data_IF_669263738963
#
_entry.id   IF_669263738963
#
_cell.length_a   1.000
_cell.length_b   1.000
_cell.length_c   1.000
_cell.angle_alpha   90.00
_cell.angle_beta   90.00
_cell.angle_gamma   90.00
#
_symmetry.space_group_name_H-M   'P 1'
#
loop_
_entity.id
_entity.type
_entity.pdbx_description
1 polymer ?
#
# COMPACT_ATOMS: atom_id res chain seq x y z
N UNK A 1 -3.08 15.18 3.37
CA UNK A 1 -3.97 14.12 3.17
C UNK A 1 -4.28 13.88 1.52
N UNK A 2 -4.19 12.21 1.42
CA UNK A 2 -4.17 11.73 -0.29
C UNK A 2 -5.91 12.09 -0.39
N UNK A 3 -6.12 12.19 -1.54
CA UNK A 3 -7.55 11.79 -1.78
C UNK A 3 -8.28 10.61 -1.49
N UNK A 4 -7.30 9.76 -1.62
CA UNK A 4 -8.16 7.84 -1.61
C UNK A 4 -8.22 8.00 0.65
N UNK A 5 -7.22 8.87 1.66
CA UNK A 5 -7.55 8.89 2.51
C UNK A 5 -8.90 9.73 3.00
N UNK A 6 -8.47 10.75 2.24
CA UNK A 6 -10.33 11.05 2.44
C UNK A 6 -11.57 10.71 2.08
N UNK A 7 -11.25 9.71 0.79
CA UNK A 7 -12.61 9.25 0.69
C UNK A 7 -12.68 8.15 1.59
N UNK A 8 -12.30 7.90 2.42
CA UNK A 8 -12.04 6.40 3.23
C UNK A 8 -12.23 6.84 4.44
N UNK A 9 -12.50 8.32 4.95
CA UNK A 9 -12.61 8.92 6.13
C UNK A 9 -12.21 8.61 6.79
N UNK A 10 -11.11 8.54 6.92
CA UNK A 10 -9.63 8.10 7.91
C UNK A 10 -9.50 6.64 8.21
N UNK A 11 -10.72 6.20 7.93
CA UNK A 11 -9.96 4.45 7.88
C UNK A 11 -8.74 4.30 7.23
N UNK A 12 -8.18 4.71 6.35
CA UNK A 12 -7.02 4.29 5.78
C UNK A 12 -6.36 5.19 5.50
N UNK A 13 -4.92 4.45 6.18
CA UNK A 13 -3.46 5.48 6.16
C UNK A 13 -2.83 4.73 4.88
N UNK A 14 -2.32 5.69 4.16
CA UNK A 14 -1.23 5.55 3.07
C UNK A 14 0.06 6.10 3.23
N UNK A 15 0.71 5.14 3.32
CA UNK A 15 2.23 5.04 3.52
C UNK A 15 3.04 5.12 2.46
N UNK A 16 3.59 6.10 2.06
CA UNK A 16 3.97 6.14 0.90
C UNK A 16 5.87 5.98 0.64
N UNK A 17 6.39 4.50 0.22
CA UNK A 17 7.77 4.81 0.14
C UNK A 17 8.66 4.79 -0.84
N UNK A 18 9.22 5.43 -0.63
CA UNK A 18 10.77 5.93 -1.39
C UNK A 18 11.64 4.58 -1.61
N UNK A 19 11.54 4.17 -2.64
CA UNK A 19 12.32 2.47 -2.67
C UNK A 19 13.68 3.06 -3.20
N UNK A 20 14.32 4.32 -3.13
CA UNK A 20 15.71 4.61 -3.43
C UNK A 20 16.76 4.91 -2.38
N UNK A 21 15.69 4.67 -0.92
CA UNK A 21 15.98 5.24 0.55
C UNK A 21 16.23 3.76 1.00
N UNK A 22 17.19 3.79 2.36
CA UNK A 22 17.46 2.29 2.90
C UNK A 22 16.32 1.66 3.40
N UNK A 23 15.25 2.02 4.48
CA UNK A 23 14.69 2.00 4.60
C UNK A 23 13.27 1.25 3.02
N UNK A 24 13.53 1.87 2.05
CA UNK A 24 12.79 1.63 0.92
C UNK A 24 13.13 0.37 0.64
N UNK A 25 14.41 0.19 0.50
CA UNK A 25 15.23 -1.00 -0.27
C UNK A 25 15.15 -1.99 0.66
N UNK A 26 15.08 -1.91 2.10
CA UNK A 26 15.28 -2.92 2.68
C UNK A 26 13.44 -3.18 3.00
N UNK A 27 12.21 -2.82 3.15
CA UNK A 27 11.01 -3.45 2.51
C UNK A 27 11.08 -3.51 1.59
N UNK A 28 11.72 -3.40 0.17
CA UNK A 28 11.52 -4.00 -0.97
C UNK A 28 12.42 -5.60 -0.84
N UNK A 29 13.20 -6.07 -0.07
CA UNK A 29 13.87 -7.35 -0.03
C UNK A 29 12.78 -8.07 1.09
N UNK A 30 11.92 -7.41 1.82
CA UNK A 30 11.16 -7.81 2.83
C UNK A 30 10.20 -8.06 2.60
N UNK A 31 9.29 -7.64 1.35
CA UNK A 31 7.91 -7.65 0.51
C UNK A 31 8.44 -8.37 -0.53
N UNK A 32 9.40 -8.23 -1.13
CA UNK A 32 9.46 -8.75 -2.22
C UNK A 32 8.95 -8.41 -3.71
N UNK A 33 8.91 -6.91 -3.75
CA UNK A 33 8.39 -5.97 -4.98
C UNK A 33 9.21 -5.66 -5.42
N UNK A 34 9.35 -5.70 -6.90
CA UNK A 34 11.03 -5.48 -7.97
C UNK A 34 10.63 -4.07 -8.82
N UNK A 35 8.97 -3.76 -8.72
CA UNK A 35 8.67 -3.26 -10.01
C UNK A 35 7.90 -1.95 -9.17
N UNK A 36 7.84 -0.93 -9.54
CA UNK A 36 7.41 0.75 -9.61
C UNK A 36 6.40 1.11 -10.09
N UNK A 37 5.31 1.82 -10.33
CA UNK A 37 4.84 1.69 -8.48
C UNK A 37 4.08 0.67 -8.14
N UNK A 38 4.62 -0.46 -6.74
CA UNK A 38 3.44 -1.52 -6.31
C UNK A 38 2.91 -0.82 -5.62
N UNK A 39 1.35 -1.29 -5.44
CA UNK A 39 0.62 -0.85 -3.73
C UNK A 39 0.68 -2.44 -3.59
N UNK A 40 1.03 -2.42 -1.89
CA UNK A 40 0.19 -3.57 -1.36
C UNK A 40 -0.50 -2.97 0.00
N UNK A 41 -1.78 -3.88 0.14
CA UNK A 41 -2.31 -3.64 1.02
C UNK A 41 -2.37 -4.23 2.45
N UNK A 42 -2.67 -3.81 3.37
CA UNK A 42 -2.51 -4.39 4.91
C UNK A 42 -4.01 -4.17 5.51
N UNK A 43 -4.05 -5.54 6.21
CA UNK A 43 -5.85 -5.00 7.31
C UNK A 43 -4.86 -4.60 8.40
N UNK A 44 -6.20 -4.40 9.37
CA UNK A 44 -5.63 -3.33 10.51
C UNK A 44 -4.81 -4.65 11.53
N UNK A 45 -4.38 -5.62 11.27
CA UNK A 45 -3.56 -6.47 12.34
C UNK A 45 -2.06 -6.50 11.53
N UNK A 46 -1.62 -6.07 10.22
CA UNK A 46 -0.65 -5.99 9.20
C UNK A 46 -0.98 -7.12 8.51
N UNK A 47 -1.72 -8.15 8.33
CA UNK A 47 -1.78 -9.29 6.96
C UNK A 47 -1.68 -8.69 5.36
N UNK A 48 -0.72 -9.06 4.55
CA UNK A 48 -0.86 -8.46 3.62
C UNK A 48 -2.36 -9.61 2.67
N UNK A 49 -3.46 -8.44 2.18
CA UNK A 49 -4.45 -8.80 1.83
C UNK A 49 -4.45 -8.99 0.03
N UNK A 50 -3.88 -8.49 -0.34
CA UNK A 50 -2.76 -8.13 -1.74
C UNK A 50 -2.09 -7.15 -2.34
N UNK A 51 -1.70 -7.29 -3.53
CA UNK A 51 -1.20 -6.21 -4.26
C UNK A 51 -1.22 -5.67 -5.78
N UNK A 52 -1.08 -4.62 -6.09
CA UNK A 52 -1.19 -4.40 -7.41
C UNK A 52 -0.08 -3.93 -8.27
N UNK A 53 0.22 -3.93 -9.51
CA UNK A 53 1.42 -3.21 -9.83
C UNK A 53 0.98 -2.40 -10.91
N UNK A 54 1.63 -0.96 -11.05
CA UNK A 54 1.12 0.03 -11.95
C UNK A 54 -0.22 0.87 -11.48
N UNK A 55 -1.29 0.56 -11.24
CA UNK A 55 -1.70 0.86 -10.85
C UNK A 55 -2.55 0.63 -9.41
N UNK A 56 -3.43 1.29 -8.76
CA UNK A 56 -4.03 0.84 -7.73
C UNK A 56 -5.41 -0.09 -7.88
N UNK A 57 -5.56 -1.10 -7.17
CA UNK A 57 -6.59 -1.63 -7.52
C UNK A 57 -7.51 -1.41 -6.29
N UNK A 58 -8.56 -0.28 -6.34
CA UNK A 58 -9.86 0.10 -5.89
C UNK A 58 -10.46 -1.62 -4.73
N UNK A 59 -10.43 -2.59 -5.68
CA UNK A 59 -10.97 -3.69 -4.70
C UNK A 59 -10.34 -4.43 -3.37
N UNK A 60 -9.00 -4.19 -3.48
CA UNK A 60 -8.49 -4.49 -2.64
C UNK A 60 -8.37 -3.61 -1.40
N UNK A 61 -8.59 -2.36 -1.75
CA UNK A 61 -8.68 -1.03 -0.89
C UNK A 61 -10.00 -1.56 -0.23
N UNK A 62 -11.07 -1.47 -0.49
CA UNK A 62 -12.68 -1.35 -0.39
C UNK A 62 -12.40 -2.82 0.79
N UNK A 63 -11.99 -3.85 0.73
CA UNK A 63 -12.14 -4.64 1.23
C UNK A 63 -11.44 -4.72 2.97
N UNK A 64 -10.29 -3.78 3.11
CA UNK A 64 -10.08 -3.34 4.22
C UNK A 64 -10.52 -1.87 4.84
N UNK A 65 -10.93 -1.38 3.82
CA UNK A 65 -11.58 0.40 4.35
C UNK A 65 -12.95 0.37 3.87
N UNK A 66 -14.17 -0.25 3.94
CA UNK A 66 -15.17 0.23 3.02
C UNK A 66 -15.51 1.17 3.61
#
# INVERSE_FOLDING_TARGET
MDRLEQEKGGRLQVIRLNIMEPVGREMGRRLGFRVTPTFIVFDAQGHEVGRSIGSLDRALVDRVAP
#
